data_IF_930201193586
#
_entry.id   IF_930201193586
#
_cell.length_a   1.000
_cell.length_b   1.000
_cell.length_c   1.000
_cell.angle_alpha   90.00
_cell.angle_beta   90.00
_cell.angle_gamma   90.00
#
_symmetry.space_group_name_H-M   'P 1'
#
loop_
_entity.id
_entity.type
_entity.pdbx_description
1 polymer ?
#
# COMPACT_ATOMS: atom_id res chain seq x y z
N UNK A 1 20.88 40.94 -8.85
CA UNK A 1 20.24 39.55 -9.71
C UNK A 1 19.04 38.80 -9.11
N UNK A 2 17.96 39.11 -9.85
CA UNK A 2 16.68 38.61 -8.91
C UNK A 2 16.26 36.92 -9.31
N UNK A 3 16.45 36.43 -8.08
CA UNK A 3 15.96 34.89 -8.70
C UNK A 3 14.86 34.64 -8.29
N UNK A 4 13.94 35.07 -9.28
CA UNK A 4 12.74 34.27 -9.28
C UNK A 4 12.67 32.87 -9.25
N UNK A 5 11.69 32.17 -8.52
CA UNK A 5 11.95 30.66 -8.72
C UNK A 5 13.09 29.71 -7.90
N UNK A 6 13.69 30.22 -6.97
CA UNK A 6 14.64 29.36 -6.49
C UNK A 6 13.77 28.98 -4.88
N UNK A 7 13.28 27.68 -5.43
CA UNK A 7 12.67 26.51 -4.40
C UNK A 7 13.75 25.72 -4.65
N UNK A 8 14.63 24.83 -3.85
CA UNK A 8 15.53 23.89 -3.66
C UNK A 8 17.13 24.02 -4.21
N UNK A 9 17.45 24.72 -2.95
CA UNK A 9 18.73 24.87 -2.40
C UNK A 9 19.37 23.57 -1.97
N UNK A 10 19.41 22.16 -2.64
CA UNK A 10 19.63 21.25 -2.01
C UNK A 10 19.18 19.48 -2.71
N UNK A 11 19.42 18.53 -2.20
CA UNK A 11 18.90 17.65 -3.28
C UNK A 11 17.75 16.91 -2.51
N UNK A 12 16.60 17.49 -3.67
CA UNK A 12 15.22 16.68 -3.64
C UNK A 12 14.72 15.64 -3.39
N UNK A 13 14.39 14.98 -2.09
CA UNK A 13 13.85 14.04 -2.16
C UNK A 13 11.95 14.00 -2.47
N UNK A 14 11.59 13.59 -3.37
CA UNK A 14 9.53 14.00 -3.70
C UNK A 14 9.44 13.00 -3.20
N UNK A 15 9.62 11.78 -2.44
CA UNK A 15 8.90 10.40 -2.15
C UNK A 15 8.95 11.19 -0.81
N UNK A 16 10.20 11.46 0.14
CA UNK A 16 10.26 11.79 1.23
C UNK A 16 8.49 13.06 1.78
N UNK A 17 9.13 13.89 1.14
CA UNK A 17 7.40 15.11 0.79
C UNK A 17 6.54 14.43 0.87
N UNK A 18 5.98 13.25 0.05
CA UNK A 18 4.92 12.81 0.24
C UNK A 18 4.64 11.69 1.29
N UNK A 19 5.29 11.23 2.04
CA UNK A 19 5.31 10.29 3.31
C UNK A 19 4.24 11.02 4.04
N UNK A 20 3.33 10.52 4.45
CA UNK A 20 2.93 10.59 5.98
C UNK A 20 3.14 10.99 7.15
N UNK A 21 2.71 11.84 7.52
CA UNK A 21 4.15 12.35 9.39
C UNK A 21 3.10 12.36 10.94
N UNK A 22 3.33 10.77 11.20
CA UNK A 22 2.45 10.83 12.44
C UNK A 22 2.30 11.75 13.02
N UNK A 23 1.05 11.99 13.37
CA UNK A 23 0.40 13.45 14.17
C UNK A 23 -0.49 13.95 13.14
N UNK A 24 -0.45 14.10 11.80
CA UNK A 24 -1.37 14.85 10.96
C UNK A 24 -2.44 13.75 10.44
N UNK A 25 -3.07 13.99 11.69
CA UNK A 25 -4.79 12.96 10.82
C UNK A 25 -5.10 14.50 10.13
N UNK A 26 -5.37 14.23 8.56
CA UNK A 26 -6.26 14.73 7.40
C UNK A 26 -7.78 14.88 8.04
N UNK A 27 -8.41 16.13 8.51
CA UNK A 27 -9.60 16.39 8.41
C UNK A 27 -10.47 16.45 7.55
N UNK A 28 -11.67 15.10 7.51
CA UNK A 28 -12.46 14.64 6.62
C UNK A 28 -13.01 16.46 6.48
N UNK A 29 -12.97 16.81 5.17
CA UNK A 29 -13.48 18.08 4.55
C UNK A 29 -12.23 19.11 4.69
N UNK A 30 -11.94 18.93 2.88
CA UNK A 30 -11.29 20.35 2.25
C UNK A 30 -10.66 21.53 2.77
N UNK A 31 -10.28 22.19 4.10
CA UNK A 31 -9.71 23.22 4.54
C UNK A 31 -7.79 22.78 4.49
N UNK A 32 -7.15 23.21 4.39
CA UNK A 32 -5.63 23.40 4.58
C UNK A 32 -5.66 24.11 5.89
N UNK A 33 -5.04 23.58 6.58
CA UNK A 33 -4.61 24.54 7.62
C UNK A 33 -5.00 24.11 8.84
N UNK A 34 -5.44 23.75 10.02
CA UNK A 34 -4.92 23.25 11.11
C UNK A 34 -5.04 21.58 11.88
N UNK A 35 -3.56 21.59 11.33
CA UNK A 35 -3.19 20.07 12.39
C UNK A 35 -3.08 20.63 13.90
N UNK A 36 -3.80 19.90 14.42
CA UNK A 36 -3.47 20.18 16.33
C UNK A 36 -2.20 19.01 16.16
N UNK A 37 -0.87 19.49 16.57
CA UNK A 37 0.03 18.36 16.77
C UNK A 37 -0.03 17.73 18.45
N UNK A 38 -0.56 16.71 17.61
CA UNK A 38 -0.63 15.97 19.37
C UNK A 38 0.50 14.99 19.63
N UNK A 39 1.92 15.89 20.79
CA UNK A 39 2.99 15.55 21.14
C UNK A 39 2.79 13.73 21.35
N UNK A 40 4.01 13.13 20.23
CA UNK A 40 4.54 12.13 20.79
C UNK A 40 5.61 11.68 20.16
N UNK A 41 6.32 12.46 19.61
CA UNK A 41 7.49 12.28 18.71
C UNK A 41 8.86 12.65 19.73
N UNK A 42 8.96 11.03 19.75
CA UNK A 42 11.11 10.97 20.23
C UNK A 42 11.91 11.10 19.51
N UNK A 43 12.46 12.10 19.01
CA UNK A 43 13.21 12.65 18.59
C UNK A 43 14.95 11.91 19.22
N UNK A 44 14.95 11.08 18.37
CA UNK A 44 16.29 10.54 18.65
C UNK A 44 17.56 11.57 18.29
N UNK A 45 18.73 11.18 19.43
CA UNK A 45 19.85 11.88 18.55
C UNK A 45 20.36 12.30 17.74
N UNK A 46 20.41 11.92 16.34
CA UNK A 46 20.88 12.18 15.43
C UNK A 46 19.47 12.26 13.88
N UNK A 47 19.61 13.62 13.63
CA UNK A 47 18.19 14.22 12.97
C UNK A 47 17.83 13.31 11.60
N UNK A 48 17.43 12.47 11.91
CA UNK A 48 16.50 11.45 10.72
C UNK A 48 15.11 11.47 11.56
N UNK A 49 13.96 11.55 10.68
CA UNK A 49 12.68 11.29 11.25
C UNK A 49 12.24 10.04 11.14
N UNK A 50 11.83 8.99 12.11
CA UNK A 50 11.66 7.87 11.59
C UNK A 50 10.39 8.07 10.80
N UNK A 51 10.43 6.79 9.32
CA UNK A 51 9.33 7.00 8.86
C UNK A 51 8.76 5.97 8.70
N UNK A 52 7.63 6.13 8.93
CA UNK A 52 6.07 5.06 9.07
C UNK A 52 6.58 3.89 7.95
N UNK A 53 7.01 4.09 7.14
CA UNK A 53 6.98 3.60 5.79
C UNK A 53 8.43 2.26 5.98
N UNK A 54 9.04 2.20 7.33
CA UNK A 54 9.89 1.66 6.66
C UNK A 54 10.77 0.86 8.56
N UNK A 55 10.42 -0.09 8.69
CA UNK A 55 10.91 -0.61 9.80
C UNK A 55 12.21 -0.99 9.77
N UNK A 56 12.90 -0.96 8.05
CA UNK A 56 14.20 -0.52 7.84
C UNK A 56 14.71 0.87 8.80
N UNK A 57 14.36 1.41 8.70
CA UNK A 57 14.68 2.95 9.00
C UNK A 57 15.87 3.25 7.79
N UNK A 58 16.05 3.16 6.94
CA UNK A 58 17.09 3.51 5.93
C UNK A 58 18.41 2.90 5.97
N UNK A 59 18.18 1.65 6.58
CA UNK A 59 19.39 0.64 6.59
C UNK A 59 19.03 0.03 5.03
N UNK A 60 20.21 -0.56 4.51
CA UNK A 60 19.61 -0.90 3.30
C UNK A 60 19.96 -2.34 3.44
N UNK A 61 20.80 -3.16 4.72
CA UNK A 61 21.01 -4.26 5.07
C UNK A 61 19.59 -5.10 6.00
N UNK A 62 18.99 -3.83 6.71
CA UNK A 62 17.65 -4.72 6.50
C UNK A 62 16.69 -4.62 5.74
N UNK A 63 16.70 -3.89 4.58
CA UNK A 63 16.11 -3.79 3.55
C UNK A 63 16.03 -5.05 2.80
N UNK A 64 17.60 -5.38 2.49
CA UNK A 64 17.66 -6.87 1.70
C UNK A 64 17.27 -8.02 2.32
N UNK A 65 17.33 -8.25 3.81
CA UNK A 65 17.39 -8.71 4.52
C UNK A 65 15.68 -9.55 4.54
N UNK A 66 14.87 -8.34 4.74
CA UNK A 66 13.73 -8.56 4.60
C UNK A 66 12.84 -9.14 3.28
N UNK A 67 13.67 -8.59 2.18
CA UNK A 67 13.08 -8.83 0.80
C UNK A 67 13.20 -10.53 0.21
N UNK A 68 14.29 -11.03 1.03
CA UNK A 68 14.65 -12.25 1.12
C UNK A 68 13.99 -13.17 1.86
N UNK A 69 13.11 -12.65 3.18
CA UNK A 69 12.68 -12.92 3.91
C UNK A 69 11.16 -13.36 3.38
N UNK A 70 10.76 -12.26 2.18
CA UNK A 70 9.17 -11.97 1.77
C UNK A 70 8.43 -11.19 3.32
N UNK A 71 9.35 -10.75 4.01
CA UNK A 71 8.34 -9.84 4.67
C UNK A 71 8.16 -8.36 4.40
N UNK A 72 6.58 -8.22 4.32
CA UNK A 72 6.01 -6.88 3.35
C UNK A 72 5.53 -5.60 5.04
N UNK A 73 5.40 -4.54 4.64
CA UNK A 73 5.11 -3.99 5.42
C UNK A 73 3.87 -4.30 6.13
N UNK A 74 3.16 -3.30 7.39
CA UNK A 74 2.10 -3.75 7.87
C UNK A 74 1.43 -3.08 7.24
N UNK A 75 1.53 -1.85 6.88
CA UNK A 75 0.55 -0.40 6.45
C UNK A 75 0.60 -0.02 4.73
N UNK A 76 -0.30 0.15 4.42
CA UNK A 76 -0.79 -0.18 3.06
C UNK A 76 0.03 1.42 2.26
N UNK A 77 0.33 1.54 1.30
CA UNK A 77 0.55 2.97 0.48
C UNK A 77 0.08 4.20 0.39
N UNK A 78 -1.04 3.62 0.75
CA UNK A 78 -2.22 4.83 0.75
C UNK A 78 -2.72 5.14 2.35
N UNK A 79 -1.73 4.99 3.41
CA UNK A 79 -1.55 5.08 4.78
C UNK A 79 -0.61 5.95 4.92
N UNK A 80 0.52 5.19 4.23
CA UNK A 80 2.16 5.92 4.21
C UNK A 80 1.92 7.11 3.55
N UNK A 81 1.18 7.18 2.13
CA UNK A 81 1.72 8.36 1.50
C UNK A 81 0.38 8.93 1.44
N UNK A 82 0.31 10.42 1.72
CA UNK A 82 -0.67 11.26 1.58
C UNK A 82 -1.42 12.05 -0.07
N UNK A 83 -0.06 11.33 -0.95
CA UNK A 83 0.10 11.38 -2.41
C UNK A 83 0.41 10.09 -3.25
N UNK A 84 0.00 9.85 -4.51
CA UNK A 84 0.35 9.13 -5.25
C UNK A 84 2.02 9.06 -5.79
N UNK A 85 3.07 8.32 -5.31
CA UNK A 85 4.41 8.75 -5.64
C UNK A 85 4.43 8.07 -6.97
N UNK A 86 3.97 7.57 -7.23
CA UNK A 86 4.34 6.31 -8.31
C UNK A 86 3.03 6.06 -9.27
N UNK A 87 3.21 5.81 -10.73
CA UNK A 87 1.68 5.61 -10.98
C UNK A 87 1.14 4.25 -10.21
N UNK A 88 2.10 3.00 -10.46
CA UNK A 88 1.56 1.86 -9.87
C UNK A 88 0.63 2.06 -8.39
N UNK A 89 1.07 2.80 -8.14
CA UNK A 89 0.83 3.02 -6.19
C UNK A 89 -1.19 3.69 -6.49
N UNK A 90 -1.44 4.13 -7.60
CA UNK A 90 -2.83 4.47 -7.97
C UNK A 90 -3.72 3.01 -8.27
N UNK A 91 -3.62 2.26 -8.43
CA UNK A 91 -4.12 0.96 -9.11
C UNK A 91 -4.61 0.24 -7.13
N UNK A 92 -4.26 0.34 -6.19
CA UNK A 92 -4.41 -0.20 -4.68
C UNK A 92 -4.61 1.32 -3.41
N UNK A 93 -4.26 2.33 -4.49
CA UNK A 93 -4.78 3.53 -3.15
C UNK A 93 -5.94 3.68 -2.78
N UNK A 94 -7.32 3.74 -3.53
CA UNK A 94 -8.56 3.90 -3.16
C UNK A 94 -9.11 2.74 -2.06
N UNK A 95 -8.32 1.37 -2.32
CA UNK A 95 -8.98 -0.22 -1.98
C UNK A 95 -8.50 -0.09 -0.13
N UNK A 96 -9.38 0.86 0.69
CA UNK A 96 -9.06 0.97 2.38
C UNK A 96 -9.29 -0.36 3.00
N UNK A 97 -10.67 -0.82 2.95
CA UNK A 97 -10.92 -1.98 3.58
C UNK A 97 -11.39 -2.76 3.06
N UNK A 98 -10.55 -3.14 1.78
CA UNK A 98 -10.84 -4.41 0.79
C UNK A 98 -12.10 -4.15 -0.19
N UNK A 99 -12.66 -5.07 -1.10
CA UNK A 99 -13.51 -5.07 -1.93
C UNK A 99 -14.97 -5.41 -1.48
N UNK A 100 -14.66 -6.58 -0.04
CA UNK A 100 -16.09 -6.61 -0.05
C UNK A 100 -17.13 -5.39 0.81
N UNK A 101 -16.34 -4.52 1.24
CA UNK A 101 -17.35 -3.01 1.92
C UNK A 101 -17.48 -2.28 0.97
N UNK A 102 -17.30 -2.67 -0.70
CA UNK A 102 -18.06 -1.79 -1.23
C UNK A 102 -19.43 -2.03 -1.87
N UNK A 103 -19.91 -0.63 -2.37
CA UNK A 103 -21.39 -1.26 -2.47
C UNK A 103 -21.97 -1.40 -3.67
N UNK A 104 -20.81 -1.58 -4.55
CA UNK A 104 -21.34 -2.09 -5.89
C UNK A 104 -20.76 -3.86 -6.00
N UNK A 105 -20.28 -4.32 -5.07
CA UNK A 105 -20.29 -5.99 -4.46
C UNK A 105 -21.53 -5.99 -3.60
N UNK A 106 -22.01 -5.95 -3.11
CA UNK A 106 -23.63 -5.91 -2.52
C UNK A 106 -24.88 -6.56 -3.33
N UNK A 107 -24.26 -6.86 -4.58
CA UNK A 107 -25.71 -7.38 -5.42
C UNK A 107 -25.30 -8.76 -5.58
N UNK A 108 -26.22 -9.38 -5.90
CA UNK A 108 -26.40 -11.01 -6.62
C UNK A 108 -25.04 -11.63 -6.96
N UNK A 109 -24.36 -11.89 -6.88
CA UNK A 109 -22.80 -13.15 -7.77
C UNK A 109 -23.55 -14.25 -7.93
N UNK A 110 -23.29 -14.40 -9.49
CA UNK A 110 -23.72 -15.89 -10.18
C UNK A 110 -22.38 -15.90 -10.47
N UNK A 111 -21.17 -16.59 -9.30
CA UNK A 111 -20.10 -17.45 -9.61
C UNK A 111 -20.25 -18.61 -10.48
N UNK A 112 -19.96 -19.06 -11.61
CA UNK A 112 -19.77 -20.37 -12.32
C UNK A 112 -19.39 -20.87 -11.16
N UNK A 113 -20.30 -21.72 -10.77
CA UNK A 113 -20.21 -23.57 -9.93
C UNK A 113 -20.15 -24.52 -11.13
N UNK A 114 -18.76 -25.69 -10.72
CA UNK A 114 -18.72 -26.70 -11.60
C UNK A 114 -19.66 -27.63 -10.63
N UNK A 115 -20.50 -28.37 -11.55
CA UNK A 115 -21.17 -29.51 -11.26
C UNK A 115 -20.46 -31.06 -10.49
N UNK A 116 -20.95 -30.99 -9.80
CA UNK A 116 -20.55 -32.66 -9.04
C UNK A 116 -20.04 -33.65 -10.36
N UNK A 117 -20.38 -33.46 -11.52
CA UNK A 117 -20.03 -33.89 -12.34
C UNK A 117 -19.06 -33.98 -13.29
N UNK A 118 -18.69 -32.94 -13.41
CA UNK A 118 -17.51 -31.61 -13.64
C UNK A 118 -16.22 -31.97 -13.03
N UNK A 119 -16.64 -31.85 -11.33
CA UNK A 119 -15.50 -32.20 -10.82
C UNK A 119 -14.83 -33.68 -10.64
N UNK A 120 -15.99 -34.33 -10.85
CA UNK A 120 -15.61 -36.32 -11.05
C UNK A 120 -14.80 -36.21 -12.64
N UNK A 121 -15.53 -36.00 -13.29
CA UNK A 121 -14.20 -35.62 -14.71
C UNK A 121 -13.02 -35.09 -14.60
N UNK A 122 -13.09 -33.81 -13.69
CA UNK A 122 -11.62 -33.10 -13.70
C UNK A 122 -10.84 -34.14 -13.11
N UNK A 123 -11.53 -34.70 -11.70
CA UNK A 123 -10.44 -35.80 -11.00
C UNK A 123 -10.24 -36.90 -11.23
N UNK A 124 -11.07 -37.42 -12.96
CA UNK A 124 -10.43 -38.47 -13.32
C UNK A 124 -9.36 -38.58 -14.16
N UNK A 125 -9.70 -37.30 -14.74
CA UNK A 125 -9.13 -37.12 -16.13
C UNK A 125 -7.56 -36.69 -15.77
N UNK A 126 -6.77 -36.34 -14.11
CA UNK A 126 -6.19 -35.98 -13.38
C UNK A 126 -5.23 -37.19 -13.08
N UNK A 127 -6.35 -37.99 -12.18
CA UNK A 127 -5.89 -38.99 -11.62
C UNK A 127 -5.93 -40.22 -12.52
N UNK A 128 -6.69 -40.38 -14.03
CA UNK A 128 -6.73 -41.83 -14.56
C UNK A 128 -6.02 -41.40 -15.88
N UNK A 129 -5.41 -42.01 -16.84
CA UNK A 129 -4.80 -41.38 -17.92
C UNK A 129 -5.75 -42.45 -18.94
N UNK A 130 -6.79 -43.36 -18.75
CA UNK A 130 -7.07 -43.69 -19.41
C UNK A 130 -8.50 -43.74 -19.86
N UNK A 131 -8.77 -43.10 -18.98
CA UNK A 131 -10.42 -41.83 -18.87
C UNK A 131 -10.39 -40.69 -19.59
N UNK A 132 -11.23 -41.40 -20.38
CA UNK A 132 -11.78 -40.08 -21.76
C UNK A 132 -13.44 -39.98 -21.57
N UNK A 133 -13.27 -39.06 -21.67
CA UNK A 133 -15.09 -38.37 -21.84
C UNK A 133 -15.17 -37.95 -23.50
N UNK A 134 -15.80 -39.35 -23.86
CA UNK A 134 -15.82 -39.68 -25.03
C UNK A 134 -14.74 -39.66 -26.22
#
# INVERSE_FOLDING_TARGET
>A
MSFFNLTHLGAQDPIKTAVTRPGTVPAPGGQPGTAASTSGVQRTTLSEPVYPNSEANGSYVKYTKRLNKHIRPRLGPNEIYHTQVTTNINYSYWMKDGVQHETWTQNGHHPRVNSEMTRFVDEMTLTNKEFTLF
#
